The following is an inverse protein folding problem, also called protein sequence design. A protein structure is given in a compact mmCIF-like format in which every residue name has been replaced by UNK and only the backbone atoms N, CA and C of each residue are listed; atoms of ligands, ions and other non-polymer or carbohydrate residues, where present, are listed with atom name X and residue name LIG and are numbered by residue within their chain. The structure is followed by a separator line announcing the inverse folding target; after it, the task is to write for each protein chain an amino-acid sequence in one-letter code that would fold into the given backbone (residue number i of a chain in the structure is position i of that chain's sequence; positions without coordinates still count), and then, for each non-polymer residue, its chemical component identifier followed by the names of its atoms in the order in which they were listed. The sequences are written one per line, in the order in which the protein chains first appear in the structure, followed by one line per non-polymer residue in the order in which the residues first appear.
data_IF_530426630064
#
_entry.id   IF_530426630064
#
_cell.length_a   1.000
_cell.length_b   1.000
_cell.length_c   1.000
_cell.angle_alpha   90.00
_cell.angle_beta   90.00
_cell.angle_gamma   90.00
#
_symmetry.space_group_name_H-M   'P 1'
#
loop_
_entity.id
_entity.type
_entity.pdbx_description
1 polymer ?
#
# COMPACT_ATOMS: atom_id res chain seq x y z
N UNK A 1 19.97 -3.79 -22.22
CA UNK A 1 19.35 -3.60 -21.14
C UNK A 1 17.86 -4.10 -21.65
N UNK A 2 17.26 -5.82 -21.06
CA UNK A 2 16.29 -5.77 -22.06
C UNK A 2 14.87 -5.35 -20.99
N UNK A 3 14.26 -4.13 -21.34
CA UNK A 3 13.25 -4.24 -20.44
C UNK A 3 12.16 -5.32 -20.27
N UNK A 4 13.10 -5.47 -18.74
CA UNK A 4 11.61 -6.33 -18.07
C UNK A 4 10.69 -6.34 -17.67
N UNK A 5 9.27 -6.50 -18.83
CA UNK A 5 7.92 -6.20 -18.91
C UNK A 5 7.57 -6.91 -17.58
N UNK A 6 6.83 -6.64 -16.88
CA UNK A 6 5.72 -6.62 -15.82
C UNK A 6 4.98 -7.41 -16.66
N UNK A 7 4.65 -7.84 -15.79
CA UNK A 7 3.29 -8.78 -15.85
C UNK A 7 2.38 -8.69 -15.20
N UNK A 8 1.02 -7.29 -15.17
CA UNK A 8 0.28 -7.07 -14.29
C UNK A 8 -0.76 -7.95 -13.74
N UNK A 9 -1.75 -8.99 -14.72
CA UNK A 9 -2.39 -9.65 -14.49
C UNK A 9 -1.82 -10.73 -13.32
N UNK A 10 -0.51 -11.29 -13.93
CA UNK A 10 0.42 -12.23 -13.11
C UNK A 10 0.35 -11.56 -11.93
N UNK A 11 1.08 -10.22 -11.37
CA UNK A 11 1.19 -9.73 -10.61
C UNK A 11 0.35 -9.62 -9.82
N UNK A 12 -0.81 -9.07 -10.36
CA UNK A 12 -2.11 -8.85 -9.58
C UNK A 12 -2.95 -10.03 -8.65
N UNK A 13 -2.69 -11.03 -9.00
CA UNK A 13 -3.02 -12.54 -8.94
C UNK A 13 -1.67 -13.22 -7.60
N UNK A 14 -0.45 -13.02 -7.76
CA UNK A 14 0.05 -13.33 -6.88
C UNK A 14 0.17 -12.91 -5.60
N UNK A 15 -0.14 -11.49 -5.70
CA UNK A 15 0.03 -10.65 -4.72
C UNK A 15 -1.60 -10.93 -3.45
N UNK A 16 -2.69 -10.92 -4.30
CA UNK A 16 -3.89 -11.73 -3.52
C UNK A 16 -3.95 -13.14 -3.29
N UNK A 17 -2.88 -13.77 -3.72
CA UNK A 17 -2.89 -15.16 -3.04
C UNK A 17 -1.57 -14.72 -2.01
N UNK A 18 -1.04 -13.87 -1.89
CA UNK A 18 -0.40 -13.38 -0.88
C UNK A 18 -0.87 -12.52 0.24
N UNK A 19 -1.48 -11.68 -0.01
CA UNK A 19 -1.65 -10.60 0.72
C UNK A 19 -3.37 -10.31 0.28
N UNK A 20 -4.64 -10.57 0.55
CA UNK A 20 -5.66 -10.30 0.27
C UNK A 20 -6.71 -9.56 0.62
N UNK A 21 -6.09 -8.83 1.48
CA UNK A 21 -6.26 -7.37 2.16
C UNK A 21 -5.69 -6.05 1.35
N UNK A 22 -4.53 -6.51 0.05
CA UNK A 22 -5.01 -5.39 -1.06
C UNK A 22 -6.00 -5.02 -1.73
N UNK A 23 -6.86 -5.69 -1.68
CA UNK A 23 -8.17 -5.26 -2.54
C UNK A 23 -8.94 -5.18 -1.29
N UNK A 24 -9.16 -4.84 -0.39
CA UNK A 24 -9.83 -4.43 0.73
C UNK A 24 -11.02 -3.30 0.28
N UNK A 25 -12.02 -3.19 0.59
CA UNK A 25 -12.80 -2.16 0.02
C UNK A 25 -13.13 -0.69 1.01
N UNK A 26 -12.61 -1.13 2.41
CA UNK A 26 -13.36 -0.08 3.33
C UNK A 26 -11.65 0.32 3.69
N UNK A 27 -10.88 -0.04 3.66
CA UNK A 27 -9.28 0.22 4.11
C UNK A 27 -8.50 -0.58 3.22
N UNK A 28 -7.17 0.44 3.08
CA UNK A 28 -5.72 -0.18 2.01
C UNK A 28 -5.62 0.49 0.58
N UNK A 29 -4.98 -0.06 0.00
CA UNK A 29 -4.59 0.47 -1.15
C UNK A 29 -5.07 0.52 -1.98
N UNK A 30 -6.10 0.12 -2.24
CA UNK A 30 -7.50 0.11 -3.10
C UNK A 30 -8.30 0.94 -2.89
N UNK A 31 -8.51 2.23 -2.06
CA UNK A 31 -9.49 2.65 -1.40
C UNK A 31 -8.94 4.10 -1.20
N UNK A 32 -7.14 4.35 -1.70
CA UNK A 32 -6.77 5.71 -1.11
C UNK A 32 -5.69 5.69 -3.18
N UNK A 33 -6.26 7.15 -3.59
CA UNK A 33 -4.70 7.50 -4.41
C UNK A 33 -3.61 6.99 -4.19
N UNK A 34 -2.76 6.17 -5.13
CA UNK A 34 -1.46 5.68 -5.10
C UNK A 34 -0.76 7.48 -5.12
N UNK A 35 0.26 7.02 -4.01
CA UNK A 35 1.32 8.28 -3.26
C UNK A 35 1.72 7.99 -2.23
N UNK A 36 2.16 9.15 -1.64
CA UNK A 36 2.98 9.28 -0.35
C UNK A 36 2.40 9.31 0.60
N UNK A 37 2.21 9.24 2.22
CA UNK A 37 1.33 9.51 3.01
C UNK A 37 1.70 11.22 3.42
N UNK A 38 0.37 11.99 3.44
CA UNK A 38 0.50 13.19 3.35
C UNK A 38 1.31 13.68 4.80
N UNK A 39 1.45 13.11 5.43
CA UNK A 39 1.85 13.46 7.16
C UNK A 39 3.40 13.69 6.75
N UNK A 40 4.30 12.00 6.45
CA UNK A 40 5.74 11.87 6.39
C UNK A 40 6.11 12.23 5.22
N UNK A 41 5.53 12.08 4.37
CA UNK A 41 6.39 11.79 2.49
C UNK A 41 7.20 10.49 2.78
N UNK A 42 7.10 9.64 3.62
CA UNK A 42 8.32 8.42 3.58
C UNK A 42 8.21 7.38 3.15
N UNK A 43 6.69 7.06 3.50
CA UNK A 43 5.76 5.58 2.75
C UNK A 43 4.14 5.68 2.50
N UNK A 44 4.01 4.70 1.46
CA UNK A 44 2.53 4.83 1.08
C UNK A 44 1.67 5.13 1.55
N UNK A 45 0.56 5.93 1.06
CA UNK A 45 -0.98 5.88 1.43
C UNK A 45 -1.35 4.51 1.83
N UNK A 46 -2.44 4.61 2.78
CA UNK A 46 -3.16 3.17 3.46
C UNK A 46 -4.74 3.39 3.83
N UNK A 47 -4.45 4.36 5.00
CA UNK A 47 -5.56 5.05 5.73
C UNK A 47 -5.84 5.76 5.50
N UNK A 48 -7.49 5.86 4.31
CA UNK A 48 -8.10 7.48 4.63
C UNK A 48 -8.35 8.03 5.65
N UNK A 49 -8.51 9.37 5.30
CA UNK A 49 -8.98 9.89 6.96
C UNK A 49 -10.25 10.99 6.43
N UNK A 50 -11.00 11.30 7.59
CA UNK A 50 -12.24 12.09 7.19
C UNK A 50 -11.96 13.16 8.48
N UNK A 51 -11.12 13.05 9.68
CA UNK A 51 -11.20 13.78 10.90
C UNK A 51 -10.87 15.43 10.29
N UNK A 52 -10.35 16.03 11.49
CA UNK A 52 -10.20 17.43 11.06
C UNK A 52 -8.69 17.85 10.80
N UNK A 53 -8.14 16.86 10.12
CA UNK A 53 -6.75 17.16 9.40
C UNK A 53 -7.48 17.14 8.36
N UNK A 54 -6.41 18.23 7.62
CA UNK A 54 -6.56 18.25 6.01
C UNK A 54 -6.18 17.26 5.24
N UNK A 55 -5.65 16.12 5.66
CA UNK A 55 -5.22 15.16 5.02
C UNK A 55 -6.15 14.44 4.31
N UNK A 56 -5.77 13.45 3.26
CA UNK A 56 -6.87 12.64 2.47
C UNK A 56 -6.38 11.08 3.07
N UNK A 57 -4.98 11.48 3.02
CA UNK A 57 -4.45 9.71 3.13
C UNK A 57 -3.18 9.59 3.99
N UNK A 58 -2.92 8.72 4.91
CA UNK A 58 -1.86 8.22 5.69
C UNK A 58 -1.44 7.21 6.04
N UNK A 59 0.15 7.03 5.81
CA UNK A 59 0.88 6.06 5.98
C UNK A 59 -0.06 4.77 7.57
N UNK A 60 0.34 3.76 7.45
CA UNK A 60 0.14 2.74 8.79
C UNK A 60 0.32 3.44 9.94
N UNK A 61 2.21 3.79 10.17
CA UNK A 61 2.52 4.20 11.94
C UNK A 61 2.05 5.97 11.52
N UNK A 62 1.75 6.93 11.03
CA UNK A 62 0.97 7.56 10.93
C UNK A 62 -0.17 7.78 11.40
N UNK A 63 -1.26 6.92 10.61
CA UNK A 63 -2.79 6.75 11.26
C UNK A 63 -2.33 5.54 12.76
N UNK A 64 -1.62 5.07 13.00
CA UNK A 64 -1.63 4.72 14.25
C UNK A 64 -1.73 6.00 15.00
N UNK A 65 -0.37 6.69 14.82
CA UNK A 65 -0.26 7.85 15.83
C UNK A 65 -0.71 8.94 15.64
N UNK A 66 -1.50 8.46 14.75
CA UNK A 66 -3.06 10.18 14.83
C UNK A 66 -3.80 9.83 15.84
N UNK A 67 -4.39 8.60 15.76
CA UNK A 67 -5.48 8.03 16.59
C UNK A 67 -6.60 8.40 16.34
N UNK A 68 -7.33 8.70 17.16
CA UNK A 68 -8.87 9.23 17.01
C UNK A 68 -8.82 10.10 16.14
N UNK A 69 -7.80 11.12 15.90
CA UNK A 69 -8.18 12.93 15.11
C UNK A 69 -7.82 12.26 13.88
N UNK A 70 -7.27 11.33 13.21
CA UNK A 70 -8.09 11.13 11.81
C UNK A 70 -9.29 10.55 11.37
N UNK A 71 -10.48 10.52 12.06
CA UNK A 71 -11.40 10.55 12.09
C UNK A 71 -12.42 11.46 12.72
N UNK A 72 -13.94 11.88 11.99
CA UNK A 72 -14.72 12.39 12.34
C UNK A 72 -15.85 11.71 13.51
N UNK A 73 -16.25 12.58 14.56
CA UNK A 73 -16.88 11.45 15.69
C UNK A 73 -18.30 10.55 14.63
N UNK A 74 -18.84 10.82 13.76
CA UNK A 74 -19.33 10.04 13.29
C UNK A 74 -18.93 8.58 12.70
N UNK A 75 -17.48 8.42 12.53
CA UNK A 75 -16.70 7.67 11.97
C UNK A 75 -15.89 6.93 13.03
N UNK A 76 -15.54 7.56 14.53
CA UNK A 76 -15.05 6.96 15.39
C UNK A 76 -15.04 5.28 15.43
N UNK A 77 -15.84 4.66 15.62
CA UNK A 77 -15.77 3.12 15.27
C UNK A 77 -15.33 2.42 14.18
N UNK A 78 -15.36 3.49 12.96
CA UNK A 78 -14.58 2.27 11.66
C UNK A 78 -13.13 3.07 11.96
N UNK A 79 -12.74 4.25 12.32
CA UNK A 79 -11.38 4.66 13.09
C UNK A 79 -10.50 4.06 13.83
N UNK A 80 -11.30 3.43 14.74
CA UNK A 80 -11.07 2.12 15.58
C UNK A 80 -10.34 1.09 14.71
N UNK A 81 -11.42 0.77 14.22
CA UNK A 81 -10.85 -0.89 13.24
C UNK A 81 -9.99 -0.48 12.31
N UNK A 82 -10.11 0.45 11.82
CA UNK A 82 -9.02 1.02 10.61
C UNK A 82 -7.50 0.95 11.21
N UNK A 83 -7.63 1.11 12.32
CA UNK A 83 -6.41 1.09 13.42
C UNK A 83 -5.86 0.15 13.43
N UNK A 84 -6.99 -1.02 13.95
CA UNK A 84 -6.71 -2.27 14.54
C UNK A 84 -5.92 -3.07 13.39
N UNK A 85 -7.03 -2.78 12.55
CA UNK A 85 -6.42 -3.68 11.01
C UNK A 85 -4.88 -3.41 10.54
N UNK A 86 -4.43 -2.14 10.57
CA UNK A 86 -3.41 -1.36 10.20
C UNK A 86 -2.25 -1.71 11.09
N UNK A 87 -2.78 -1.72 12.27
CA UNK A 87 -1.31 -2.45 13.38
C UNK A 87 -1.13 -4.02 13.41
N UNK A 88 -2.07 -4.82 13.04
CA UNK A 88 -2.03 -5.96 12.41
C UNK A 88 -0.98 -6.64 10.93
N UNK A 89 -0.97 -5.61 10.21
CA UNK A 89 -0.02 -5.88 9.06
C UNK A 89 1.54 -6.12 9.14
N UNK A 90 1.86 -6.79 8.38
CA UNK A 90 3.40 -7.32 8.52
C UNK A 90 4.17 -5.87 7.96
N UNK A 91 5.05 -6.18 8.16
CA UNK A 91 6.21 -4.81 7.99
C UNK A 91 6.65 -4.68 6.53
N UNK A 92 6.35 -5.61 5.87
CA UNK A 92 6.80 -5.77 4.51
C UNK A 92 5.60 -5.12 3.59
N UNK A 93 4.23 -4.63 4.21
CA UNK A 93 3.10 -4.14 3.80
C UNK A 93 3.34 -2.62 2.85
N UNK A 94 4.61 -1.75 3.01
CA UNK A 94 4.74 -0.64 2.31
C UNK A 94 5.06 -1.46 0.60
N UNK A 95 6.40 -2.22 0.59
CA UNK A 95 6.56 -3.42 -0.28
C UNK A 95 5.27 -3.56 -1.12
N UNK A 96 4.27 -4.26 -0.11
CA UNK A 96 2.95 -4.67 -0.85
C UNK A 96 2.28 -3.68 -1.47
N UNK A 97 1.81 -2.62 -0.60
CA UNK A 97 1.00 -1.60 -1.24
C UNK A 97 1.57 -1.28 -2.43
N UNK A 98 2.94 -0.82 -3.22
CA UNK A 98 3.45 -0.37 -4.00
C UNK A 98 3.34 -1.07 -5.28
N UNK A 99 3.76 -2.50 -4.84
CA UNK A 99 3.18 -3.54 -5.81
C UNK A 99 2.51 -3.63 -6.48
N UNK A 100 1.15 -3.73 -5.54
CA UNK A 100 0.03 -3.50 -5.66
C UNK A 100 -0.28 -2.59 -7.06
N UNK A 101 0.25 -1.29 -6.48
CA UNK A 101 0.27 -0.04 -7.18
C UNK A 101 0.59 -0.27 -8.74
N UNK A 102 1.45 -0.87 -8.64
CA UNK A 102 1.97 -1.10 -10.23
C UNK A 102 1.05 -2.31 -10.58
N UNK A 103 0.64 -2.82 -9.95
CA UNK A 103 -0.54 -4.43 -10.75
C UNK A 103 -1.99 -4.03 -10.85
N UNK A 104 -2.18 -2.94 -10.46
CA UNK A 104 -3.05 -1.90 -10.85
C UNK A 104 -2.86 -1.04 -11.99
N UNK A 105 -1.89 -0.59 -12.34
CA UNK A 105 -1.15 0.48 -13.17
C UNK A 105 -1.49 1.95 -12.82
N UNK A 106 -1.92 2.20 -11.31
CA UNK A 106 -1.56 3.39 -10.70
C UNK A 106 -0.69 3.90 -10.18
N UNK A 107 0.34 3.54 -10.20
CA UNK A 107 1.92 3.50 -10.49
C UNK A 107 2.60 2.93 -11.54
N UNK A 108 3.39 3.91 -12.47
CA UNK A 108 4.15 3.54 -13.10
C UNK A 108 5.43 2.67 -13.03
N UNK A 109 5.93 1.99 -13.48
CA UNK A 109 7.58 0.90 -13.52
C UNK A 109 8.71 1.54 -13.73
N UNK A 110 8.47 3.27 -14.80
CA UNK A 110 9.66 4.10 -15.02
C UNK A 110 9.52 4.47 -13.66
N UNK A 111 8.69 4.94 -12.82
CA UNK A 111 8.94 5.69 -11.61
C UNK A 111 10.26 5.44 -10.34
N UNK A 112 11.07 5.91 -10.81
CA UNK A 112 12.65 6.01 -10.42
C UNK A 112 12.17 5.72 -8.14
N UNK A 113 11.00 6.02 -7.75
CA UNK A 113 10.94 6.22 -6.29
C UNK A 113 10.53 4.93 -6.15
N UNK A 114 9.38 4.37 -7.43
CA UNK A 114 8.79 3.18 -6.52
C UNK A 114 9.58 2.16 -6.78
N UNK A 115 10.62 1.80 -8.02
CA UNK A 115 11.88 1.09 -8.26
C UNK A 115 12.99 1.17 -6.92
N UNK A 116 13.36 1.99 -6.31
CA UNK A 116 14.11 2.72 -5.12
C UNK A 116 13.26 1.95 -3.69
N UNK A 117 12.13 1.89 -3.57
CA UNK A 117 11.00 1.32 -2.21
C UNK A 117 11.14 -0.24 -2.62
N UNK A 118 11.04 -0.41 -3.58
CA UNK A 118 11.07 -2.47 -3.87
C UNK A 118 12.17 -2.92 -3.64
N UNK A 119 13.10 -2.36 -3.22
CA UNK A 119 14.80 -3.16 -3.43
C UNK A 119 14.59 -4.29 -1.67
N UNK A 120 13.78 -3.80 -1.23
CA UNK A 120 13.12 -5.07 0.40
C UNK A 120 12.43 -6.12 0.09
N UNK A 121 13.58 -7.04 1.09
CA UNK A 121 13.55 -8.79 1.54
C UNK A 121 13.46 -9.81 0.13
N UNK A 122 13.64 -10.20 0.46
CA UNK A 122 12.85 -11.85 -0.67
C UNK A 122 11.79 -12.25 -0.43
N UNK A 123 10.79 -11.00 -1.60
CA UNK A 123 9.88 -11.20 -2.11
C UNK A 123 9.82 -13.18 -2.17
N UNK A 124 8.05 -13.29 -2.44
CA UNK A 124 7.69 -15.09 -2.37
C UNK A 124 8.15 -14.66 -4.14
N UNK A 125 8.31 -16.54 -4.44
CA UNK A 125 8.98 -16.56 -5.95
C UNK A 125 7.92 -16.12 -6.87
N UNK A 126 6.44 -16.41 -6.59
CA UNK A 126 5.13 -15.78 -7.34
C UNK A 126 5.02 -14.25 -7.86
N UNK A 127 5.56 -13.77 -7.03
CA UNK A 127 5.91 -11.98 -7.05
C UNK A 127 7.13 -11.75 -7.96
N UNK A 128 8.40 -12.45 -7.59
CA UNK A 128 9.54 -12.08 -7.96
C UNK A 128 9.59 -12.73 -9.66
N UNK A 129 8.49 -13.39 -10.28
CA UNK A 129 8.85 -14.30 -11.50
C UNK A 129 8.25 -13.37 -12.26
N UNK A 130 6.48 -12.56 -11.33
CA UNK A 130 6.00 -11.92 -12.31
C UNK A 130 6.71 -10.41 -12.46
N UNK A 131 7.27 -9.72 -11.50
CA UNK A 131 8.34 -8.54 -11.74
C UNK A 131 8.99 -8.72 -12.52
N UNK A 132 9.34 -9.84 -13.37
CA UNK A 132 10.62 -10.53 -14.32
C UNK A 132 11.99 -10.56 -13.48
N UNK A 133 11.70 -10.59 -12.37
CA UNK A 133 13.40 -11.00 -12.10
C UNK A 133 13.49 -12.42 -11.85
N UNK A 134 14.06 -13.23 -13.02
CA UNK A 134 14.04 -14.76 -12.54
C UNK A 134 15.66 -14.59 -11.73
N UNK A 135 15.55 -15.41 -10.55
CA UNK A 135 16.39 -16.08 -9.73
C UNK A 135 18.31 -16.09 -10.22
#
# INVERSE_FOLDING_TARGET
MRDTEVDPPALRRALLELAPWLAGTEVGPAVVEAGDCDRCGGAPRLLPLCGPVSWTAVCRDCGLALGEDGWCDGHADQGAAARDWAAALPDTWPTLVLLWWLATGELRAIDPTARRRTDFEPLPAPVRAALGTAD
#
